data_IF_890528230138
#
_entry.id   IF_890528230138
#
_cell.length_a   1.000
_cell.length_b   1.000
_cell.length_c   1.000
_cell.angle_alpha   90.00
_cell.angle_beta   90.00
_cell.angle_gamma   90.00
#
_symmetry.space_group_name_H-M   'P 1'
#
loop_
_entity.id
_entity.type
_entity.pdbx_description
1 polymer ?
#
# COMPACT_ATOMS: atom_id res chain seq x y z
N UNK A 1 -28.85 36.85 37.37
CA UNK A 1 -30.04 38.23 36.60
C UNK A 1 -29.27 38.49 35.43
N UNK A 2 -30.12 38.08 33.97
CA UNK A 2 -30.24 38.62 32.97
C UNK A 2 -31.33 38.01 32.03
N UNK A 3 -32.36 38.55 32.00
CA UNK A 3 -33.18 37.56 31.10
C UNK A 3 -33.93 38.50 29.93
N UNK A 4 -34.31 37.90 28.62
CA UNK A 4 -35.52 38.10 28.18
C UNK A 4 -35.46 36.87 27.06
N UNK A 5 -36.33 36.24 26.71
CA UNK A 5 -37.75 36.32 26.47
C UNK A 5 -37.57 35.34 25.10
N UNK A 6 -38.32 34.47 24.75
CA UNK A 6 -39.78 33.32 24.58
C UNK A 6 -39.82 33.82 23.18
N UNK A 7 -40.27 33.16 22.00
CA UNK A 7 -41.51 32.21 21.77
C UNK A 7 -41.22 30.87 21.29
N UNK A 8 -42.04 29.95 21.57
CA UNK A 8 -42.91 28.94 21.13
C UNK A 8 -43.72 28.92 20.01
N UNK A 9 -44.07 27.57 19.15
CA UNK A 9 -45.04 27.97 18.19
C UNK A 9 -44.93 26.32 17.79
N UNK A 10 -45.89 26.10 18.48
CA UNK A 10 -46.46 24.45 17.79
C UNK A 10 -47.79 25.13 17.05
N UNK A 11 -47.96 24.51 15.90
CA UNK A 11 -49.45 24.43 15.60
C UNK A 11 -49.66 23.34 14.66
N UNK A 12 -50.19 22.16 14.81
CA UNK A 12 -50.50 20.91 14.20
C UNK A 12 -52.00 21.32 13.99
N UNK A 13 -52.95 21.09 12.62
CA UNK A 13 -54.26 20.02 12.35
C UNK A 13 -53.98 20.03 11.22
N UNK A 14 -55.23 19.48 10.99
CA UNK A 14 -54.94 18.08 9.92
C UNK A 14 -56.72 19.00 9.13
N UNK A 15 -56.73 18.05 7.81
CA UNK A 15 -58.34 17.92 7.50
C UNK A 15 -58.93 18.77 6.57
N UNK A 16 -59.35 18.90 5.14
CA UNK A 16 -59.83 17.75 4.38
C UNK A 16 -60.44 18.41 3.65
N UNK A 17 -60.52 17.33 1.73
CA UNK A 17 -61.23 17.05 1.10
C UNK A 17 -61.90 17.55 0.19
N UNK A 18 -61.82 17.96 -1.16
CA UNK A 18 -62.37 18.68 -2.11
C UNK A 18 -62.14 18.37 -3.56
N UNK A 19 -63.14 17.46 -4.29
CA UNK A 19 -63.05 16.84 -5.58
C UNK A 19 -63.70 17.64 -6.39
N UNK A 20 -63.41 18.22 -7.39
CA UNK A 20 -64.00 18.90 -8.70
C UNK A 20 -63.70 17.94 -10.24
N UNK A 21 -64.56 18.00 -10.82
CA UNK A 21 -64.17 17.03 -12.01
C UNK A 21 -64.54 18.64 -13.19
N UNK A 22 -64.40 18.05 -14.39
CA UNK A 22 -64.63 18.35 -15.56
C UNK A 22 -64.47 19.82 -16.17
N UNK A 23 -64.07 20.16 -17.53
CA UNK A 23 -63.61 19.85 -18.38
C UNK A 23 -62.62 20.49 -19.45
N UNK A 24 -61.60 19.16 -20.44
CA UNK A 24 -61.47 19.96 -21.54
C UNK A 24 -60.20 20.72 -21.99
N UNK A 25 -58.65 20.71 -22.24
CA UNK A 25 -58.64 20.91 -23.66
C UNK A 25 -57.42 20.03 -23.81
N UNK A 26 -56.95 18.74 -23.84
CA UNK A 26 -55.98 18.20 -25.52
C UNK A 26 -54.91 18.30 -25.06
N UNK A 27 -54.51 16.77 -24.96
CA UNK A 27 -53.26 16.24 -25.87
C UNK A 27 -51.99 16.03 -25.70
N UNK A 28 -51.96 14.62 -24.85
CA UNK A 28 -50.71 13.50 -25.23
C UNK A 28 -49.69 13.72 -24.04
N UNK A 29 -49.88 13.05 -23.04
CA UNK A 29 -49.30 12.34 -21.86
C UNK A 29 -48.26 11.14 -22.60
N UNK A 30 -46.85 11.69 -22.63
CA UNK A 30 -46.36 10.23 -22.75
C UNK A 30 -45.44 10.15 -21.33
N UNK A 31 -46.01 8.71 -20.96
CA UNK A 31 -45.64 8.59 -19.66
C UNK A 31 -43.76 8.16 -19.34
N UNK A 32 -43.09 9.23 -18.99
CA UNK A 32 -41.60 8.16 -18.61
C UNK A 32 -41.79 7.04 -17.41
N UNK A 33 -41.35 6.23 -17.66
CA UNK A 33 -40.82 4.93 -16.24
C UNK A 33 -39.71 5.50 -15.86
N UNK A 34 -40.46 5.64 -14.21
CA UNK A 34 -39.36 5.37 -13.25
C UNK A 34 -37.72 5.03 -13.42
N UNK A 35 -36.83 5.63 -13.04
CA UNK A 35 -36.00 5.29 -12.99
C UNK A 35 -35.09 4.47 -12.15
N UNK A 36 -34.98 3.12 -12.47
CA UNK A 36 -34.60 1.94 -11.75
C UNK A 36 -33.39 2.69 -10.93
N UNK A 37 -33.02 2.16 -9.66
CA UNK A 37 -31.35 2.67 -9.18
C UNK A 37 -30.57 2.16 -9.96
N UNK A 38 -29.85 3.00 -10.22
CA UNK A 38 -28.73 2.73 -11.08
C UNK A 38 -27.79 1.78 -10.26
N UNK A 39 -27.75 0.42 -10.71
CA UNK A 39 -26.02 -0.27 -10.49
C UNK A 39 -25.36 0.51 -10.34
N UNK A 40 -24.30 0.26 -9.46
CA UNK A 40 -22.91 0.92 -8.53
C UNK A 40 -22.40 0.67 -10.01
N UNK A 41 -21.65 1.55 -10.84
CA UNK A 41 -20.55 1.66 -11.64
C UNK A 41 -19.09 1.09 -11.16
N UNK A 42 -18.58 -0.49 -11.36
CA UNK A 42 -17.77 -0.65 -10.93
C UNK A 42 -16.50 0.75 -10.94
N UNK A 43 -15.86 1.60 -9.82
CA UNK A 43 -14.81 2.15 -9.79
C UNK A 43 -13.71 1.23 -10.23
N UNK A 44 -13.43 1.72 -11.82
CA UNK A 44 -11.94 0.84 -12.31
C UNK A 44 -10.77 1.30 -11.64
N UNK A 45 -10.16 0.74 -10.66
CA UNK A 45 -8.77 1.96 -10.07
C UNK A 45 -7.63 1.42 -10.67
N UNK A 46 -7.45 2.85 -11.23
CA UNK A 46 -5.76 2.76 -12.49
C UNK A 46 -5.05 1.22 -11.95
N UNK A 47 -4.26 0.83 -12.84
CA UNK A 47 -3.02 0.40 -12.44
C UNK A 47 -1.76 0.96 -11.64
N UNK A 48 -1.36 2.19 -11.91
CA UNK A 48 -0.65 2.97 -11.15
C UNK A 48 -1.33 3.17 -9.76
N UNK A 49 -1.78 2.67 -9.17
CA UNK A 49 -2.75 2.98 -7.59
C UNK A 49 -1.92 1.76 -6.96
N UNK A 50 -0.95 2.31 -5.95
CA UNK A 50 -0.24 0.84 -5.22
C UNK A 50 0.92 1.49 -4.50
N UNK A 51 1.59 0.09 -3.51
CA UNK A 51 2.58 0.55 -2.88
C UNK A 51 3.86 0.04 -3.29
N UNK A 52 4.98 0.77 -3.51
CA UNK A 52 5.92 0.38 -4.19
C UNK A 52 7.22 0.55 -2.94
N UNK A 53 8.22 -0.51 -2.83
CA UNK A 53 8.93 -0.67 -1.86
C UNK A 53 10.01 -1.48 -2.44
N UNK A 54 10.76 -1.33 -1.84
CA UNK A 54 12.58 -1.79 -2.49
C UNK A 54 13.78 -1.32 -1.80
N UNK A 55 14.58 -1.99 -1.37
CA UNK A 55 16.08 -1.66 -1.13
C UNK A 55 16.78 -0.59 -2.70
N UNK A 56 17.15 0.09 -2.82
CA UNK A 56 17.76 0.59 -3.75
C UNK A 56 19.13 0.85 -3.25
N UNK A 57 20.14 0.74 -4.81
CA UNK A 57 22.06 1.52 -4.56
C UNK A 57 22.07 2.75 -3.82
N UNK A 58 22.88 2.87 -2.86
CA UNK A 58 23.28 4.09 -2.37
C UNK A 58 24.58 4.54 -2.34
N UNK A 59 25.25 5.81 -3.21
CA UNK A 59 26.14 5.82 -3.34
C UNK A 59 26.76 6.83 -2.22
N UNK A 60 26.45 6.94 -0.55
CA UNK A 60 27.05 7.72 0.37
C UNK A 60 26.21 6.63 1.43
N UNK A 61 25.78 5.04 1.18
CA UNK A 61 25.25 4.28 2.07
C UNK A 61 25.22 3.01 1.75
N UNK A 62 24.79 2.07 2.83
CA UNK A 62 25.02 0.40 2.54
C UNK A 62 23.79 0.31 1.57
N UNK A 63 22.76 1.11 1.49
CA UNK A 63 21.31 0.91 0.79
C UNK A 63 20.78 2.09 1.67
N UNK A 64 19.39 1.99 0.53
CA UNK A 64 18.41 3.20 0.45
C UNK A 64 16.81 2.48 0.53
N UNK A 65 16.29 2.25 1.38
CA UNK A 65 14.38 1.57 1.82
C UNK A 65 13.86 2.82 0.87
N UNK A 66 13.06 2.50 0.03
CA UNK A 66 12.34 3.66 -0.71
C UNK A 66 11.42 2.81 -0.74
N UNK A 67 9.72 3.61 0.18
CA UNK A 67 8.60 2.84 -0.02
C UNK A 67 7.52 4.51 -0.30
N UNK A 68 7.41 4.59 -1.32
CA UNK A 68 6.34 4.82 -2.25
C UNK A 68 4.71 4.30 -2.15
N UNK A 69 3.95 5.28 -1.76
CA UNK A 69 2.60 4.82 -1.74
C UNK A 69 1.69 5.94 -2.81
N UNK A 70 1.01 5.38 -3.92
CA UNK A 70 0.49 6.22 -4.51
C UNK A 70 -1.04 5.77 -4.30
N UNK A 71 -2.07 7.40 -4.50
CA UNK A 71 -3.55 7.35 -3.89
C UNK A 71 -3.92 7.42 -5.20
N UNK A 72 -5.40 7.06 -4.99
CA UNK A 72 -6.27 7.15 -6.49
C UNK A 72 -6.58 8.63 -6.98
N UNK A 73 -6.81 9.31 -5.42
CA UNK A 73 -6.84 10.89 -5.46
C UNK A 73 -5.51 11.45 -5.93
N UNK A 74 -4.63 11.08 -6.44
CA UNK A 74 -3.31 11.75 -6.87
C UNK A 74 -2.56 12.56 -5.41
N UNK A 75 -2.64 11.81 -4.27
CA UNK A 75 -1.80 12.13 -3.49
C UNK A 75 -1.03 10.97 -3.33
N UNK A 76 0.53 11.29 -2.38
CA UNK A 76 1.22 10.38 -2.40
C UNK A 76 1.85 10.49 -0.88
N UNK A 77 2.56 8.98 -0.12
CA UNK A 77 3.14 9.30 1.14
C UNK A 77 4.18 8.38 0.35
N UNK A 78 5.54 9.15 0.70
CA UNK A 78 7.26 8.64 0.52
C UNK A 78 7.60 8.61 1.58
N UNK A 79 7.87 7.11 2.06
CA UNK A 79 9.00 7.20 2.87
C UNK A 79 10.40 6.77 2.49
N UNK A 80 11.46 6.77 2.79
CA UNK A 80 12.58 6.76 2.50
C UNK A 80 13.98 6.81 3.89
N UNK A 81 14.69 5.32 3.78
CA UNK A 81 15.33 5.64 5.04
C UNK A 81 16.99 4.92 4.34
N UNK A 82 18.01 5.75 4.18
CA UNK A 82 19.11 5.65 4.39
C UNK A 82 20.02 4.53 5.28
N UNK A 83 20.36 3.16 4.69
CA UNK A 83 20.80 2.81 6.22
C UNK A 83 22.36 2.53 5.65
N UNK A 84 23.59 2.40 7.17
CA UNK A 84 24.91 3.33 7.51
C UNK A 84 25.05 1.89 8.44
N UNK A 85 26.21 1.15 8.41
CA UNK A 85 26.64 0.43 8.93
C UNK A 85 26.02 0.24 11.27
N UNK A 86 25.88 1.53 11.42
CA UNK A 86 25.25 1.72 12.83
C UNK A 86 24.18 2.36 13.28
N UNK A 87 23.30 3.15 12.36
CA UNK A 87 22.72 4.12 12.06
C UNK A 87 21.88 4.18 10.92
N UNK A 88 20.55 4.34 11.06
CA UNK A 88 19.19 4.84 9.95
C UNK A 88 19.12 6.25 9.91
N UNK A 89 19.22 6.93 9.12
CA UNK A 89 18.67 8.18 8.63
C UNK A 89 16.83 7.93 7.83
N UNK A 90 16.08 8.07 8.47
CA UNK A 90 15.03 8.13 7.87
C UNK A 90 14.35 9.83 7.49
N UNK A 91 13.55 9.43 6.65
CA UNK A 91 12.83 11.19 5.98
C UNK A 91 11.63 10.86 5.28
N UNK A 92 10.29 11.40 5.37
CA UNK A 92 9.14 10.99 5.00
C UNK A 92 8.41 12.30 4.45
N UNK A 93 8.00 12.28 3.78
CA UNK A 93 7.20 13.40 2.95
C UNK A 93 5.54 12.99 2.07
N UNK A 94 4.93 13.93 1.96
CA UNK A 94 3.92 13.24 1.35
C UNK A 94 3.51 15.00 0.67
N UNK A 95 2.40 14.57 -0.76
CA UNK A 95 2.09 15.62 -1.36
C UNK A 95 1.00 15.20 -2.34
N UNK A 96 1.25 15.65 -3.53
CA UNK A 96 0.15 15.55 -4.63
C UNK A 96 1.77 15.00 -5.78
N UNK A 97 0.61 14.25 -6.99
CA UNK A 97 1.46 14.09 -8.16
C UNK A 97 0.62 14.48 -9.72
N UNK A 98 1.21 14.55 -10.27
CA UNK A 98 0.90 14.40 -11.75
C UNK A 98 1.77 13.68 -12.69
N UNK A 99 1.54 13.32 -13.99
CA UNK A 99 1.99 12.80 -14.90
C UNK A 99 2.42 13.44 -15.83
N UNK A 100 3.33 13.60 -16.44
CA UNK A 100 3.96 14.59 -17.56
C UNK A 100 2.92 14.50 -18.98
N UNK A 101 2.61 15.57 -19.62
CA UNK A 101 1.32 15.22 -20.69
C UNK A 101 1.60 14.65 -21.34
N UNK A 102 3.43 14.88 -22.04
CA UNK A 102 4.02 14.62 -23.36
C UNK A 102 4.67 12.94 -23.29
N UNK A 103 5.02 12.48 -21.95
CA UNK A 103 5.27 10.98 -21.44
C UNK A 103 4.49 10.57 -20.26
N UNK A 104 3.66 9.64 -20.72
CA UNK A 104 2.98 9.16 -19.75
C UNK A 104 3.21 8.56 -18.16
N UNK A 105 4.69 8.30 -18.78
CA UNK A 105 5.56 7.11 -17.75
C UNK A 105 6.34 8.50 -16.90
N UNK A 106 6.20 9.43 -16.51
CA UNK A 106 6.92 10.32 -15.81
C UNK A 106 6.36 11.32 -14.78
N UNK A 107 6.22 10.25 -13.93
CA UNK A 107 5.53 10.80 -12.57
C UNK A 107 6.43 12.01 -12.00
N UNK A 108 5.90 13.10 -11.52
CA UNK A 108 6.77 14.35 -10.96
C UNK A 108 5.50 14.27 -9.58
N UNK A 109 6.55 14.10 -8.14
CA UNK A 109 5.90 14.02 -6.69
C UNK A 109 6.01 15.26 -6.29
N UNK A 110 5.25 16.50 -6.04
CA UNK A 110 5.42 17.90 -5.55
C UNK A 110 5.19 17.56 -4.30
N UNK A 111 5.77 17.63 -3.01
CA UNK A 111 6.38 17.83 -1.72
C UNK A 111 5.34 19.04 -1.12
N UNK A 112 4.26 19.02 -0.31
CA UNK A 112 2.95 19.78 0.10
C UNK A 112 4.07 20.83 1.47
N UNK A 113 5.20 20.31 1.92
CA UNK A 113 6.21 21.57 2.86
C UNK A 113 7.37 22.45 2.24
N UNK A 114 7.94 21.54 1.59
CA UNK A 114 8.81 21.89 1.25
C UNK A 114 8.58 22.64 -0.49
N UNK A 115 7.59 22.55 -1.43
CA UNK A 115 7.59 22.55 -2.98
C UNK A 115 8.48 21.81 -3.60
N UNK A 116 9.48 21.00 -3.07
CA UNK A 116 10.48 20.19 -3.89
C UNK A 116 9.76 19.46 -4.53
N UNK A 117 10.52 18.73 -6.27
CA UNK A 117 9.87 18.23 -6.82
C UNK A 117 10.89 16.91 -6.82
N UNK A 118 10.12 16.14 -7.26
CA UNK A 118 10.66 14.29 -7.58
C UNK A 118 10.64 13.68 -8.35
N UNK A 119 11.12 13.11 -9.14
CA UNK A 119 10.66 12.38 -10.57
C UNK A 119 11.12 10.98 -10.42
N UNK A 120 9.68 9.89 -11.06
CA UNK A 120 9.48 8.75 -11.02
C UNK A 120 9.50 8.43 -12.82
N UNK A 121 10.03 6.97 -12.90
CA UNK A 121 9.32 6.60 -14.31
C UNK A 121 8.38 5.43 -14.35
N UNK A 122 7.10 5.35 -14.50
CA UNK A 122 6.54 4.46 -14.35
C UNK A 122 6.69 3.46 -15.06
N UNK A 123 6.64 2.16 -14.92
CA UNK A 123 6.69 0.77 -15.81
C UNK A 123 5.50 -0.04 -15.21
N UNK A 124 5.26 -1.00 -16.19
CA UNK A 124 4.47 -1.85 -15.20
C UNK A 124 4.87 -2.47 -14.50
N UNK A 125 3.70 -2.99 -13.31
CA UNK A 125 4.03 -3.41 -12.05
C UNK A 125 5.41 -2.17 -11.11
N UNK A 126 6.06 -1.48 -11.40
CA UNK A 126 7.18 -0.61 -11.08
C UNK A 126 7.60 0.15 -10.94
N UNK A 127 8.22 0.94 -10.60
CA UNK A 127 8.76 2.78 -10.43
C UNK A 127 10.16 2.53 -10.38
N UNK A 128 11.03 3.61 -11.39
CA UNK A 128 12.51 3.69 -11.17
C UNK A 128 12.13 5.01 -10.75
N UNK A 129 13.32 5.59 -9.50
CA UNK A 129 13.70 6.78 -9.41
C UNK A 129 14.33 7.44 -10.51
N UNK A 130 14.08 8.73 -11.07
CA UNK A 130 14.98 9.67 -11.72
C UNK A 130 15.85 10.58 -11.15
N UNK A 131 16.66 11.06 -11.68
CA UNK A 131 17.51 12.32 -11.66
C UNK A 131 16.85 13.99 -11.29
N UNK A 132 17.34 14.56 -10.75
CA UNK A 132 16.99 16.36 -10.92
C UNK A 132 16.93 16.39 -12.48
N UNK A 133 17.20 16.05 -13.62
CA UNK A 133 17.38 16.31 -15.09
C UNK A 133 16.60 15.42 -15.22
N UNK A 134 15.50 14.71 -14.59
CA UNK A 134 14.71 13.18 -15.38
C UNK A 134 15.51 12.14 -15.99
N UNK A 135 16.64 12.11 -15.68
CA UNK A 135 17.31 11.22 -16.25
C UNK A 135 16.99 10.07 -15.74
N UNK A 136 17.52 8.52 -16.17
CA UNK A 136 17.49 7.75 -16.31
C UNK A 136 19.19 7.54 -14.88
N UNK A 137 19.32 7.16 -13.94
CA UNK A 137 20.61 6.19 -13.39
C UNK A 137 21.18 5.42 -14.32
N UNK A 138 22.59 5.50 -14.09
CA UNK A 138 23.56 3.90 -14.88
C UNK A 138 22.83 2.89 -14.07
N UNK A 139 23.13 1.74 -14.64
CA UNK A 139 22.41 0.37 -14.00
C UNK A 139 21.08 0.21 -13.54
N UNK A 140 20.19 1.19 -14.26
CA UNK A 140 19.09 1.33 -13.91
C UNK A 140 18.14 -0.01 -13.42
N UNK A 141 18.76 -1.02 -14.06
CA UNK A 141 18.11 -2.30 -13.25
C UNK A 141 17.87 -2.45 -11.83
N UNK A 142 19.13 -1.85 -11.41
CA UNK A 142 19.01 -1.71 -9.98
C UNK A 142 18.46 -0.91 -8.91
N UNK A 143 17.75 -0.23 -9.38
CA UNK A 143 16.78 1.14 -9.11
C UNK A 143 14.95 0.95 -9.49
N UNK A 144 14.91 -0.32 -9.77
CA UNK A 144 13.64 -0.77 -10.39
C UNK A 144 12.93 -1.21 -8.55
N UNK A 145 11.60 -0.60 -8.37
CA UNK A 145 11.11 -0.78 -7.22
C UNK A 145 9.80 -0.86 -7.79
N UNK A 146 9.51 -2.61 -7.06
CA UNK A 146 8.29 -3.34 -7.68
C UNK A 146 7.02 -3.01 -6.88
N UNK A 147 6.21 -2.73 -7.24
CA UNK A 147 4.35 -2.58 -6.76
C UNK A 147 4.83 -3.85 -5.47
N UNK A 148 4.23 -3.55 -4.27
CA UNK A 148 4.22 -4.67 -3.35
C UNK A 148 2.91 -4.55 -3.00
N UNK A 149 2.65 -6.13 -2.75
CA UNK A 149 1.28 -6.46 -2.13
C UNK A 149 1.61 -6.87 -0.39
N UNK A 150 0.86 -6.15 0.82
CA UNK A 150 0.51 -6.51 1.89
C UNK A 150 -0.23 -7.77 1.77
N UNK A 151 0.73 -8.76 3.20
CA UNK A 151 -0.09 -9.96 3.50
C UNK A 151 0.04 -9.93 4.86
N UNK A 152 -1.41 -10.68 5.55
CA UNK A 152 -1.96 -10.93 6.66
C UNK A 152 -0.58 -11.39 7.49
N UNK A 153 -0.36 -10.76 8.65
CA UNK A 153 0.38 -11.34 9.09
C UNK A 153 0.28 -11.57 10.63
N UNK A 154 0.22 -13.11 11.35
CA UNK A 154 -0.10 -13.08 12.72
C UNK A 154 0.84 -13.33 13.43
N UNK A 155 0.66 -12.53 14.57
CA UNK A 155 2.07 -12.40 15.35
C UNK A 155 1.69 -12.43 16.93
N UNK A 156 2.30 -13.56 17.09
CA UNK A 156 2.41 -13.89 18.57
C UNK A 156 3.16 -13.10 19.57
N UNK A 157 3.94 -12.56 19.33
CA UNK A 157 4.93 -11.75 19.91
C UNK A 157 4.82 -10.37 21.03
N UNK A 158 4.87 -10.15 21.81
CA UNK A 158 4.28 -8.65 22.18
C UNK A 158 5.47 -7.59 22.35
N UNK A 159 5.13 -6.66 22.12
CA UNK A 159 6.04 -5.44 21.81
C UNK A 159 6.64 -5.18 20.38
N UNK A 160 5.97 -6.46 19.81
CA UNK A 160 6.79 -6.18 17.89
C UNK A 160 5.53 -5.80 17.40
N UNK A 161 5.83 -5.40 16.08
CA UNK A 161 4.69 -5.12 15.17
C UNK A 161 5.85 -5.69 13.55
N UNK A 162 4.89 -6.31 13.47
CA UNK A 162 5.52 -6.78 12.13
C UNK A 162 4.42 -7.09 10.73
N UNK A 163 5.32 -6.08 9.40
CA UNK A 163 4.49 -6.19 8.60
C UNK A 163 5.23 -6.90 7.22
N UNK A 164 4.50 -7.37 6.83
CA UNK A 164 5.16 -8.10 5.36
C UNK A 164 4.34 -7.35 3.79
N UNK A 165 5.04 -7.22 3.25
CA UNK A 165 4.65 -7.17 1.45
C UNK A 165 5.39 -8.06 0.69
N UNK A 166 4.75 -8.31 0.06
CA UNK A 166 5.36 -9.58 -1.46
C UNK A 166 5.81 -8.52 -1.79
N UNK A 167 7.45 -8.89 -2.09
CA UNK A 167 8.10 -8.10 -2.95
C UNK A 167 8.78 -9.09 -4.55
N UNK A 168 8.71 -10.24 -4.30
CA UNK A 168 9.14 -10.71 -5.63
C UNK A 168 8.45 -12.42 -5.37
N UNK A 169 8.09 -13.02 -6.91
CA UNK A 169 7.64 -14.35 -6.83
C UNK A 169 8.49 -14.46 -8.13
N UNK A 170 9.09 -15.38 -7.71
CA UNK A 170 10.21 -16.33 -8.81
C UNK A 170 9.64 -18.09 -9.01
N UNK A 171 9.29 -18.30 -10.46
CA UNK A 171 9.62 -19.97 -10.74
C UNK A 171 10.98 -20.24 -10.44
N UNK A 172 10.99 -21.81 -9.16
CA UNK A 172 12.40 -22.26 -8.82
C UNK A 172 12.27 -23.61 -9.13
N UNK A 173 13.48 -24.24 -10.14
CA UNK A 173 13.56 -25.68 -10.08
C UNK A 173 14.67 -26.21 -9.44
N UNK A 174 14.94 -27.34 -9.35
CA UNK A 174 15.72 -28.36 -8.25
C UNK A 174 15.53 -29.31 -8.02
N UNK A 175 16.40 -30.21 -8.30
CA UNK A 175 15.89 -32.00 -8.56
C UNK A 175 14.89 -32.67 -9.56
N UNK A 176 14.54 -31.45 -10.12
CA UNK A 176 13.18 -31.72 -11.14
C UNK A 176 12.28 -31.61 -10.51
N UNK A 177 11.88 -30.86 -8.96
CA UNK A 177 10.72 -30.19 -8.55
C UNK A 177 10.51 -28.67 -9.10
N UNK A 178 9.53 -28.41 -9.34
CA UNK A 178 8.70 -26.78 -9.56
C UNK A 178 8.64 -26.39 -8.17
N UNK A 179 9.20 -25.30 -7.86
CA UNK A 179 8.28 -24.12 -6.54
C UNK A 179 8.26 -23.32 -7.13
N UNK A 180 7.61 -22.37 -6.15
CA UNK A 180 7.42 -20.66 -6.34
C UNK A 180 8.17 -20.66 -4.89
N UNK A 181 8.82 -19.41 -5.58
CA UNK A 181 9.99 -18.69 -4.53
C UNK A 181 9.01 -17.37 -4.18
N UNK A 182 8.54 -17.37 -2.97
CA UNK A 182 7.71 -16.12 -2.76
C UNK A 182 9.13 -15.41 -1.86
N UNK A 183 9.63 -14.17 -2.21
CA UNK A 183 10.46 -12.85 -1.23
C UNK A 183 9.27 -11.93 -0.93
N UNK A 184 9.40 -11.87 0.57
CA UNK A 184 8.75 -10.58 1.58
C UNK A 184 9.59 -9.76 2.15
N UNK A 185 9.06 -8.59 1.79
CA UNK A 185 9.72 -7.01 2.63
C UNK A 185 9.59 -7.11 3.92
N UNK A 186 10.20 -7.38 4.56
CA UNK A 186 9.60 -7.03 6.47
C UNK A 186 9.77 -6.14 6.62
N UNK A 187 8.80 -5.64 7.88
CA UNK A 187 9.04 -4.34 8.58
C UNK A 187 8.96 -5.11 10.04
N UNK A 188 10.18 -4.71 10.54
CA UNK A 188 9.92 -5.45 12.00
C UNK A 188 10.56 -4.15 12.85
N UNK A 189 9.64 -4.01 14.00
CA UNK A 189 9.04 -2.77 14.65
C UNK A 189 9.17 -3.54 16.21
N UNK A 190 10.52 -3.00 16.63
CA UNK A 190 10.86 -4.37 18.08
C UNK A 190 10.16 -2.47 18.96
N UNK A 191 9.50 -2.42 19.66
CA UNK A 191 9.08 -1.68 20.49
C UNK A 191 9.28 -2.28 22.31
N UNK A 192 10.18 -3.10 22.29
CA UNK A 192 10.39 -3.67 23.91
C UNK A 192 12.08 -2.86 24.07
N UNK A 193 12.04 -2.82 25.39
CA UNK A 193 13.72 -2.74 25.89
C UNK A 193 14.55 -3.37 25.86
N UNK A 194 14.00 -4.81 25.19
CA UNK A 194 15.50 -5.63 24.83
C UNK A 194 15.87 -6.24 23.32
N UNK A 195 16.69 -6.64 22.95
CA UNK A 195 16.64 -7.04 21.75
C UNK A 195 16.03 -8.45 21.46
N UNK A 196 15.34 -8.03 20.04
CA UNK A 196 14.72 -9.59 19.70
C UNK A 196 15.43 -10.27 18.73
N UNK A 197 15.45 -11.52 18.72
CA UNK A 197 16.14 -12.67 18.20
C UNK A 197 14.98 -13.56 17.45
N UNK A 198 14.90 -13.31 16.33
CA UNK A 198 14.28 -14.35 15.59
C UNK A 198 14.85 -15.54 14.38
N UNK A 199 14.41 -16.34 14.60
CA UNK A 199 14.85 -17.63 13.78
C UNK A 199 14.16 -17.96 12.71
N UNK A 200 14.96 -19.02 11.74
CA UNK A 200 14.15 -18.80 10.19
C UNK A 200 12.54 -20.13 10.69
N UNK A 201 12.94 -20.68 11.72
CA UNK A 201 11.53 -21.37 12.35
C UNK A 201 10.54 -20.45 12.99
N UNK A 202 11.21 -19.94 13.51
CA UNK A 202 10.15 -18.69 14.11
C UNK A 202 8.87 -17.95 13.09
N UNK A 203 9.33 -18.08 11.80
CA UNK A 203 8.73 -17.49 10.86
C UNK A 203 7.93 -18.22 9.54
N UNK A 204 6.88 -18.48 9.56
CA UNK A 204 6.51 -19.69 8.63
C UNK A 204 5.36 -18.87 7.88
N UNK A 205 5.41 -19.75 6.71
CA UNK A 205 4.25 -19.06 5.51
C UNK A 205 3.33 -20.10 5.54
N UNK A 206 2.36 -19.72 5.69
CA UNK A 206 1.12 -20.64 6.09
C UNK A 206 -0.06 -20.77 4.77
N UNK A 207 0.00 -21.51 4.50
CA UNK A 207 -0.90 -21.40 2.48
C UNK A 207 -2.44 -22.38 2.64
N UNK A 208 -2.95 -21.94 1.96
CA UNK A 208 -4.78 -21.71 1.91
C UNK A 208 -5.18 -22.83 2.17
N UNK A 209 -3.96 -24.18 2.71
CA UNK A 209 -4.80 -25.68 2.93
C UNK A 209 -4.20 -26.00 4.35
N UNK A 210 -3.62 -24.58 4.95
CA UNK A 210 -3.10 -24.69 6.37
C UNK A 210 -1.63 -25.77 6.58
N UNK A 211 -1.01 -25.86 5.42
CA UNK A 211 0.32 -26.44 5.85
C UNK A 211 1.80 -25.14 5.86
N UNK A 212 2.37 -25.39 7.03
CA UNK A 212 3.77 -24.44 7.28
C UNK A 212 4.72 -24.46 6.63
N UNK A 213 5.10 -23.51 5.82
CA UNK A 213 6.47 -23.45 5.32
C UNK A 213 7.60 -22.74 6.14
N UNK A 214 8.36 -22.88 5.86
CA UNK A 214 9.58 -22.52 6.88
C UNK A 214 10.47 -21.30 6.20
N UNK A 215 10.36 -20.39 6.82
CA UNK A 215 11.59 -18.83 5.71
C UNK A 215 12.86 -19.55 5.57
N UNK A 216 13.71 -18.98 4.66
CA UNK A 216 14.77 -18.72 4.32
C UNK A 216 14.97 -17.08 4.59
N UNK A 217 16.43 -16.56 5.34
CA UNK A 217 17.05 -15.37 5.39
C UNK A 217 17.84 -15.26 4.52
N UNK A 218 17.75 -13.96 3.67
CA UNK A 218 18.95 -14.18 2.77
C UNK A 218 20.40 -13.79 3.27
N UNK A 219 20.33 -13.23 4.78
CA UNK A 219 21.52 -13.31 5.71
C UNK A 219 20.91 -13.97 6.98
N UNK A 220 21.65 -14.96 6.62
CA UNK A 220 21.25 -16.48 7.61
C UNK A 220 22.66 -16.45 8.76
N UNK A 221 23.05 -15.87 10.08
CA UNK A 221 22.11 -15.76 11.34
C UNK A 221 21.74 -13.81 10.82
N UNK A 222 20.33 -13.46 11.04
CA UNK A 222 20.04 -12.05 11.32
C UNK A 222 20.46 -11.82 12.33
N UNK A 223 21.14 -10.40 11.98
CA UNK A 223 21.21 -10.14 13.21
C UNK A 223 20.17 -9.11 14.33
N UNK A 224 20.44 -9.66 15.48
CA UNK A 224 19.53 -8.98 16.47
C UNK A 224 18.85 -8.08 16.21
N UNK A 225 17.24 -7.62 16.43
CA UNK A 225 16.43 -6.27 16.20
C UNK A 225 17.15 -6.00 17.80
N UNK A 226 17.32 -4.84 17.75
CA UNK A 226 17.73 -4.18 19.05
C UNK A 226 16.44 -2.90 19.51
N UNK A 227 16.29 -3.03 20.91
CA UNK A 227 15.64 -2.93 21.62
C UNK A 227 14.91 -1.24 20.68
N UNK A 228 13.47 -0.73 20.87
CA UNK A 228 13.31 0.28 20.57
C UNK A 228 13.79 0.70 18.85
N UNK A 229 13.48 -0.71 17.98
CA UNK A 229 14.18 0.05 16.38
C UNK A 229 13.32 -1.01 15.49
N UNK A 230 13.27 -0.31 14.63
CA UNK A 230 12.97 -0.88 13.13
C UNK A 230 14.13 -1.55 12.38
N UNK A 231 14.08 -2.91 12.09
CA UNK A 231 14.99 -3.46 11.27
C UNK A 231 13.56 -4.32 10.10
N UNK A 232 14.69 -4.30 8.37
CA UNK A 232 13.57 -4.40 7.39
C UNK A 232 14.29 -5.14 6.78
N UNK A 233 13.88 -6.40 6.84
CA UNK A 233 14.63 -7.56 6.05
C UNK A 233 13.95 -8.05 4.63
N UNK A 234 14.48 -8.75 3.91
CA UNK A 234 14.13 -9.85 2.46
C UNK A 234 13.83 -11.41 3.77
N UNK A 235 12.95 -11.91 3.37
CA UNK A 235 12.63 -13.49 3.95
C UNK A 235 12.11 -14.05 2.83
N UNK A 236 12.74 -14.80 2.11
CA UNK A 236 11.74 -16.03 1.52
C UNK A 236 11.24 -17.40 1.62
N UNK A 237 10.67 -17.84 1.05
CA UNK A 237 9.65 -19.12 1.39
C UNK A 237 9.23 -19.87 -0.09
N UNK A 238 10.47 -20.94 0.38
CA UNK A 238 10.22 -22.10 -1.30
C UNK A 238 9.24 -23.26 -0.70
N UNK A 239 7.93 -22.79 -1.95
CA UNK A 239 6.88 -24.23 -1.33
C UNK A 239 6.48 -24.70 -3.19
N UNK A 240 5.68 -25.68 -3.48
CA UNK A 240 5.17 -25.70 -4.38
C UNK A 240 4.43 -25.30 -5.05
N UNK A 241 4.44 -24.74 -6.44
CA UNK A 241 3.86 -24.21 -6.99
C UNK A 241 2.33 -23.98 -7.18
N UNK A 242 1.61 -25.04 -6.80
CA UNK A 242 0.02 -25.38 -6.63
C UNK A 242 -0.99 -24.90 -5.86
N UNK A 243 0.37 -24.54 -4.63
CA UNK A 243 -0.36 -23.30 -3.04
C UNK A 243 -0.26 -22.21 -3.70
N UNK A 244 -1.32 -21.23 -2.88
CA UNK A 244 -1.78 -19.88 -2.56
C UNK A 244 -1.07 -19.95 -0.73
N UNK A 245 -0.38 -18.32 -0.83
CA UNK A 245 0.17 -17.76 0.13
C UNK A 245 -1.55 -17.39 1.01
N UNK A 246 -1.64 -17.49 2.27
CA UNK A 246 -3.09 -17.03 2.73
C UNK A 246 -1.83 -16.46 3.72
N UNK A 247 -1.36 -16.63 4.72
CA UNK A 247 -0.85 -15.56 5.85
C UNK A 247 0.65 -16.07 6.17
N UNK A 248 1.07 -14.93 7.07
CA UNK A 248 2.59 -15.34 7.59
C UNK A 248 2.29 -15.39 9.41
N UNK A 249 2.84 -16.53 10.06
CA UNK A 249 2.79 -16.31 11.14
C UNK A 249 4.01 -16.34 12.04
N UNK A 250 4.30 -15.59 12.89
CA UNK A 250 5.07 -15.24 13.90
C UNK A 250 5.10 -16.42 15.05
N UNK A 251 6.32 -17.60 15.57
CA UNK A 251 5.88 -17.86 16.24
C UNK A 251 6.55 -17.77 17.77
#
# INVERSE_FOLDING_TARGET
MKQAMITLSFFAMLFSSGCDNTSTSSLNEKVKPAEQPSKPVPVQVPNWVGHYKAFIPCAACEKQLVSLRLHQDKTYTLKEASLFKQKMKQKESSGTFVFDEKNSNLLQLIDDKTKQNRYFSLHDHSIEPLDQNKNQFKDFEQYQIPQVQNIEVNNALKYVDIQADLFKSEKVESNGIKSTKLTYFFEINNHSDRALKLRDSDIVLIDAKNNEHVSTFENNPISPIKANKTQHELISFIYPESYQAAYINIK
#
